data_IF_167170420109
#
_entry.id   IF_167170420109
#
_cell.length_a   1.000
_cell.length_b   1.000
_cell.length_c   1.000
_cell.angle_alpha   90.00
_cell.angle_beta   90.00
_cell.angle_gamma   90.00
#
_symmetry.space_group_name_H-M   'P 1'
#
loop_
_entity.id
_entity.type
_entity.pdbx_description
1 polymer ?
#
# COMPACT_ATOMS: atom_id res chain seq x y z
N UNK A 1 -5.84 -28.34 8.19
CA UNK A 1 -6.69 -27.67 6.91
C UNK A 1 -6.73 -26.16 6.82
N UNK A 2 -6.88 -25.69 8.09
CA UNK A 2 -7.22 -24.38 8.35
C UNK A 2 -5.91 -23.49 8.26
N UNK A 3 -4.83 -24.19 8.18
CA UNK A 3 -3.51 -23.42 8.20
C UNK A 3 -2.62 -23.64 7.05
N UNK A 4 -3.73 -24.46 5.70
CA UNK A 4 -3.25 -24.28 4.69
C UNK A 4 -3.81 -23.00 3.73
N UNK A 5 -4.75 -22.81 4.03
CA UNK A 5 -6.14 -21.85 3.48
C UNK A 5 -5.55 -20.62 3.89
N UNK A 6 -5.07 -20.35 5.14
CA UNK A 6 -4.57 -18.72 5.77
C UNK A 6 -3.60 -18.70 5.18
N UNK A 7 -2.06 -19.25 4.51
CA UNK A 7 -0.65 -19.52 3.64
C UNK A 7 -1.21 -19.39 2.25
N UNK A 8 -2.28 -20.51 1.95
CA UNK A 8 -3.06 -19.90 0.08
C UNK A 8 -3.37 -18.69 -0.24
N UNK A 9 -4.53 -18.13 0.84
CA UNK A 9 -5.04 -16.49 0.43
C UNK A 9 -3.77 -15.64 0.71
N UNK A 10 -3.01 -15.88 1.93
CA UNK A 10 -1.34 -15.28 2.15
C UNK A 10 -0.71 -15.06 1.32
N UNK A 11 -0.54 -15.69 0.39
CA UNK A 11 0.39 -15.87 -0.87
C UNK A 11 -0.21 -15.39 -1.43
N UNK A 12 -1.59 -15.57 -2.56
CA UNK A 12 -2.26 -15.51 -3.81
C UNK A 12 -2.19 -13.75 -3.17
N UNK A 13 -2.93 -13.48 -2.14
CA UNK A 13 -3.38 -12.00 -1.77
C UNK A 13 -1.75 -11.27 -1.96
N UNK A 14 -0.52 -11.58 -1.80
CA UNK A 14 0.70 -11.05 -2.04
C UNK A 14 1.56 -11.49 -3.50
N UNK A 15 0.78 -12.23 -4.17
CA UNK A 15 1.93 -12.38 -5.37
C UNK A 15 0.76 -11.66 -5.93
N UNK A 16 -0.82 -11.03 -6.36
CA UNK A 16 -1.71 -10.70 -7.12
C UNK A 16 -1.43 -9.45 -6.75
N UNK A 17 -1.48 -8.70 -5.63
CA UNK A 17 -1.55 -7.38 -5.04
C UNK A 17 -0.91 -6.54 -5.60
N UNK A 18 0.26 -7.29 -5.15
CA UNK A 18 1.64 -6.76 -6.06
C UNK A 18 1.41 -5.79 -7.77
N UNK A 19 1.63 -7.06 -8.54
CA UNK A 19 1.25 -6.65 -9.93
C UNK A 19 -0.04 -5.27 -9.87
N UNK A 20 -0.92 -5.78 -9.70
CA UNK A 20 -2.04 -4.98 -9.34
C UNK A 20 -2.20 -3.82 -9.45
N UNK A 21 -1.56 -3.30 -7.85
CA UNK A 21 -0.87 -2.14 -7.73
C UNK A 21 -0.21 -1.45 -8.32
N UNK A 22 0.74 -1.45 -9.24
CA UNK A 22 1.64 -1.28 -9.86
C UNK A 22 0.82 -0.85 -10.79
N UNK A 23 0.43 -1.94 -11.94
CA UNK A 23 -0.41 -1.78 -13.03
C UNK A 23 -1.82 -0.62 -12.87
N UNK A 24 -2.45 -0.60 -11.51
CA UNK A 24 -2.76 0.46 -11.34
C UNK A 24 -2.21 1.86 -11.11
N UNK A 25 -1.42 2.00 -11.01
CA UNK A 25 -0.62 3.16 -10.62
C UNK A 25 0.01 3.89 -11.84
N UNK A 26 0.28 3.04 -12.89
CA UNK A 26 0.50 2.81 -14.02
C UNK A 26 -0.09 3.34 -15.20
N UNK A 27 -1.49 2.74 -14.65
CA UNK A 27 -2.75 3.04 -15.36
C UNK A 27 -3.15 3.98 -15.29
N UNK A 28 -3.39 4.83 -14.10
CA UNK A 28 -3.49 6.42 -13.46
C UNK A 28 -2.74 7.03 -14.14
N UNK A 29 -1.64 6.84 -14.35
CA UNK A 29 -1.08 8.38 -14.82
C UNK A 29 -0.89 8.27 -16.49
N UNK A 30 -1.46 6.95 -16.80
CA UNK A 30 -1.63 7.21 -18.58
C UNK A 30 -3.07 8.30 -18.72
N UNK A 31 -4.26 7.32 -17.67
CA UNK A 31 -5.75 8.47 -17.87
C UNK A 31 -5.57 9.40 -17.28
N UNK A 32 -4.88 9.86 -16.52
CA UNK A 32 -4.89 11.28 -16.24
C UNK A 32 -4.19 12.51 -17.54
N UNK A 33 -3.00 11.34 -17.81
CA UNK A 33 -2.06 12.30 -19.09
C UNK A 33 -2.98 12.28 -19.99
N UNK A 34 -3.68 11.26 -20.72
CA UNK A 34 -4.76 10.94 -22.14
C UNK A 34 -6.48 12.32 -21.76
N UNK A 35 -6.57 12.34 -20.54
CA UNK A 35 -7.71 13.46 -20.39
C UNK A 35 -7.32 14.49 -20.49
N UNK A 36 -6.28 15.15 -19.75
CA UNK A 36 -5.66 16.57 -19.82
C UNK A 36 -5.08 17.11 -21.07
N UNK A 37 -4.49 16.39 -22.46
CA UNK A 37 -4.28 16.08 -23.67
C UNK A 37 -5.92 16.11 -24.39
N UNK A 38 -6.47 15.49 -23.97
CA UNK A 38 -8.25 15.25 -24.74
C UNK A 38 -8.82 16.74 -24.24
N UNK A 39 -8.34 17.40 -23.39
CA UNK A 39 -9.33 18.65 -22.76
C UNK A 39 -8.64 19.65 -23.89
N UNK A 40 -7.26 19.86 -23.66
CA UNK A 40 -6.47 20.73 -23.93
C UNK A 40 -6.84 21.11 -25.82
N UNK A 41 -6.87 19.61 -26.50
CA UNK A 41 -7.19 19.90 -28.12
C UNK A 41 -8.60 19.60 -28.34
N UNK A 42 -9.40 20.24 -27.67
CA UNK A 42 -11.07 20.29 -27.50
C UNK A 42 -11.12 19.13 -28.31
N UNK A 43 -11.08 18.20 -28.60
CA UNK A 43 -11.49 16.66 -29.22
C UNK A 43 -12.94 16.03 -28.68
N UNK A 44 -13.11 16.55 -27.42
CA UNK A 44 -14.30 16.07 -26.72
C UNK A 44 -14.90 17.26 -25.92
N UNK A 45 -15.16 18.81 -26.33
CA UNK A 45 -15.78 19.75 -25.31
C UNK A 45 -16.75 19.01 -24.31
N UNK A 46 -17.37 18.22 -24.80
CA UNK A 46 -19.05 17.97 -23.52
C UNK A 46 -18.03 16.56 -23.26
N UNK A 47 -17.75 15.84 -23.37
CA UNK A 47 -17.17 14.82 -22.33
C UNK A 47 -15.93 15.06 -21.56
N UNK A 48 -15.63 15.99 -21.63
CA UNK A 48 -14.32 16.53 -21.07
C UNK A 48 -14.82 16.70 -19.26
N UNK A 49 -15.91 17.38 -19.40
CA UNK A 49 -16.60 17.79 -17.53
C UNK A 49 -16.50 16.07 -17.33
N UNK A 50 -17.01 14.94 -17.97
CA UNK A 50 -17.61 14.28 -17.49
C UNK A 50 -15.82 12.97 -17.32
N UNK A 51 -14.91 13.35 -18.01
CA UNK A 51 -13.57 12.90 -17.70
C UNK A 51 -12.80 13.04 -16.36
N UNK A 52 -12.75 14.75 -16.86
CA UNK A 52 -12.30 15.12 -15.25
C UNK A 52 -12.63 15.01 -14.10
N UNK A 53 -14.15 14.41 -14.05
CA UNK A 53 -14.63 13.65 -12.71
C UNK A 53 -14.18 12.44 -12.16
N UNK A 54 -13.93 11.88 -13.21
CA UNK A 54 -13.55 10.38 -13.26
C UNK A 54 -12.25 10.21 -13.09
N UNK A 55 -11.06 11.57 -13.66
CA UNK A 55 -9.67 11.33 -13.16
C UNK A 55 -9.65 11.87 -11.73
N UNK A 56 -10.62 12.61 -11.30
CA UNK A 56 -10.67 12.68 -9.93
C UNK A 56 -11.01 11.72 -8.91
N UNK A 57 -11.87 11.00 -9.15
CA UNK A 57 -12.48 9.60 -8.58
C UNK A 57 -11.55 8.83 -8.48
N UNK A 58 -10.33 8.33 -9.36
CA UNK A 58 -9.67 7.47 -9.49
C UNK A 58 -8.18 7.99 -8.49
N UNK A 59 -7.82 9.24 -8.41
CA UNK A 59 -6.98 9.64 -7.43
C UNK A 59 -7.49 9.67 -6.52
N UNK A 60 -8.34 10.14 -5.67
CA UNK A 60 -9.17 9.94 -4.38
C UNK A 60 -9.38 8.34 -3.89
N UNK A 61 -9.69 7.40 -4.93
CA UNK A 61 -9.94 6.01 -4.40
C UNK A 61 -8.11 5.69 -4.08
N UNK A 62 -7.45 5.61 -5.37
CA UNK A 62 -6.12 5.83 -4.80
C UNK A 62 -5.35 6.21 -3.55
N UNK A 63 -5.22 7.46 -3.12
CA UNK A 63 -5.41 8.46 -2.26
C UNK A 63 -5.74 7.40 -1.01
N UNK A 64 -7.06 7.14 -1.28
CA UNK A 64 -7.79 6.17 0.21
C UNK A 64 -6.83 4.77 0.12
N UNK A 65 -6.78 4.60 -0.95
CA UNK A 65 -5.88 3.12 -0.97
C UNK A 65 -4.43 3.43 -0.17
N UNK A 66 -3.23 4.41 -0.55
CA UNK A 66 -2.04 5.12 -0.31
C UNK A 66 -2.17 5.55 1.27
N UNK A 67 -3.48 5.74 1.70
CA UNK A 67 -3.62 6.71 3.12
C UNK A 67 -3.85 5.50 4.05
N UNK A 68 -4.55 4.07 3.53
CA UNK A 68 -5.40 2.99 4.36
C UNK A 68 -4.16 2.26 4.77
N UNK A 69 -3.26 1.83 3.78
CA UNK A 69 -1.74 0.82 3.37
C UNK A 69 -0.62 1.65 4.42
N UNK A 70 -0.77 2.94 4.60
CA UNK A 70 0.17 3.92 5.76
C UNK A 70 -0.60 4.06 7.10
N UNK A 71 -1.27 3.64 6.95
CA UNK A 71 -1.80 3.73 9.07
C UNK A 71 -1.77 1.96 9.05
N UNK A 72 -2.39 1.52 8.02
CA UNK A 72 -1.71 -0.07 8.86
C UNK A 72 -0.12 -0.39 8.76
N UNK A 73 0.50 -0.26 8.06
CA UNK A 73 2.22 0.12 8.49
C UNK A 73 2.22 0.59 9.53
N UNK A 74 1.67 2.04 9.94
CA UNK A 74 1.98 2.73 11.40
C UNK A 74 1.48 1.87 12.39
N UNK A 75 0.07 1.39 12.23
CA UNK A 75 -0.43 0.03 13.55
C UNK A 75 0.36 -0.87 13.64
N UNK A 76 1.20 -1.42 12.74
CA UNK A 76 1.68 -2.62 13.14
C UNK A 76 3.36 -2.34 13.80
N UNK A 77 3.87 -0.89 13.51
CA UNK A 77 4.59 -0.86 13.20
C UNK A 77 4.54 -0.40 15.58
N UNK A 78 3.18 0.28 16.13
CA UNK A 78 2.89 0.78 17.18
C UNK A 78 2.61 -0.55 17.90
N UNK A 79 2.21 -1.38 17.61
CA UNK A 79 1.88 -3.14 18.20
C UNK A 79 3.27 -3.54 18.57
N UNK A 80 3.90 -3.72 17.24
CA UNK A 80 5.45 -3.95 17.81
C UNK A 80 6.31 -3.68 18.41
N UNK A 81 6.28 -2.13 19.15
CA UNK A 81 7.09 -1.39 20.24
C UNK A 81 5.85 -1.71 21.33
N UNK A 82 4.89 -1.66 21.08
CA UNK A 82 3.80 -1.91 22.70
C UNK A 82 4.22 -3.53 22.79
N UNK A 83 4.65 -4.68 22.19
CA UNK A 83 4.75 -5.79 22.66
C UNK A 83 6.27 -6.05 22.95
N UNK A 84 7.26 -5.38 22.49
CA UNK A 84 8.84 -5.09 22.75
C UNK A 84 8.63 -4.57 24.57
N UNK A 85 7.68 -3.58 24.45
CA UNK A 85 7.52 -2.75 25.45
C UNK A 85 6.84 -3.76 26.95
N UNK A 86 6.15 -4.63 26.34
CA UNK A 86 5.74 -5.69 27.67
C UNK A 86 6.80 -6.46 28.05
N UNK A 87 6.69 -6.87 29.43
CA UNK A 87 7.47 -7.34 30.10
C UNK A 87 7.23 -9.07 30.19
N UNK A 88 6.72 -9.59 28.95
CA UNK A 88 6.73 -10.51 28.59
C UNK A 88 7.35 -11.88 28.86
N UNK A 89 9.06 -11.78 28.54
CA UNK A 89 10.01 -12.45 28.44
C UNK A 89 10.43 -12.86 30.10
N UNK A 90 10.03 -12.45 31.10
CA UNK A 90 9.91 -12.37 32.44
C UNK A 90 9.01 -12.96 33.20
N UNK A 91 7.95 -12.64 32.89
CA UNK A 91 6.74 -12.94 33.07
C UNK A 91 6.07 -14.43 32.44
N UNK A 92 6.45 -14.53 31.43
CA UNK A 92 6.05 -15.81 30.82
C UNK A 92 7.40 -17.25 31.83
N UNK A 93 6.91 -17.49 32.71
CA UNK A 93 7.22 -19.10 33.30
C UNK A 93 7.26 -20.17 32.88
N UNK A 94 8.02 -20.69 32.46
CA UNK A 94 7.89 -22.35 31.98
C UNK A 94 7.81 -23.10 33.30
N UNK A 95 6.26 -23.42 33.02
CA UNK A 95 5.93 -24.69 33.81
C UNK A 95 5.84 -26.20 32.83
N UNK A 96 6.60 -27.73 33.18
CA UNK A 96 6.46 -29.00 33.01
C UNK A 96 5.31 -29.15 31.85
N UNK A 97 3.90 -28.52 32.97
CA UNK A 97 2.89 -29.33 32.21
C UNK A 97 2.71 -28.39 31.14
N UNK A 98 3.37 -27.13 31.14
CA UNK A 98 2.43 -26.04 29.46
C UNK A 98 4.33 -25.93 28.78
N UNK A 99 4.91 -26.72 28.83
CA UNK A 99 6.28 -26.48 27.82
C UNK A 99 5.38 -26.58 26.34
N UNK A 100 4.82 -27.12 25.68
CA UNK A 100 4.34 -26.60 24.17
C UNK A 100 4.13 -25.54 24.53
N UNK A 101 3.05 -24.86 25.08
CA UNK A 101 2.03 -23.61 25.00
C UNK A 101 3.28 -22.50 24.87
N UNK A 102 4.32 -22.46 26.22
CA UNK A 102 5.43 -21.46 26.24
C UNK A 102 6.05 -21.33 24.83
N UNK A 103 6.58 -22.47 24.43
CA UNK A 103 7.33 -22.49 23.03
C UNK A 103 6.32 -21.83 21.71
N UNK A 104 5.22 -22.10 21.76
CA UNK A 104 4.35 -21.14 20.86
C UNK A 104 4.35 -19.95 21.33
N UNK A 105 3.70 -19.39 22.27
CA UNK A 105 3.29 -18.45 22.69
C UNK A 105 4.95 -17.51 22.51
N UNK A 106 5.65 -18.07 23.09
CA UNK A 106 7.22 -17.24 22.47
C UNK A 106 8.05 -16.99 21.22
N UNK A 107 7.54 -18.22 20.25
CA UNK A 107 7.67 -18.51 18.91
C UNK A 107 6.77 -16.83 18.25
N UNK A 108 5.73 -17.10 18.76
CA UNK A 108 4.31 -16.32 17.79
C UNK A 108 4.72 -14.70 18.39
N UNK A 109 5.19 -14.53 19.70
CA UNK A 109 5.61 -12.99 20.05
C UNK A 109 7.08 -12.58 18.95
N UNK A 110 7.70 -13.54 19.20
CA UNK A 110 8.97 -13.34 18.36
C UNK A 110 8.65 -13.35 16.93
N UNK A 111 7.76 -13.76 16.11
CA UNK A 111 7.66 -13.35 14.68
C UNK A 111 6.70 -12.24 14.68
N UNK A 112 6.16 -11.46 15.35
CA UNK A 112 5.17 -10.63 15.82
C UNK A 112 6.41 -9.44 15.77
N UNK A 113 6.92 -9.46 16.32
CA UNK A 113 8.08 -8.31 16.80
C UNK A 113 8.85 -8.57 15.38
N UNK A 114 9.23 -9.85 15.27
CA UNK A 114 10.11 -9.58 13.38
C UNK A 114 9.24 -8.67 12.53
N UNK A 115 8.14 -9.08 12.63
CA UNK A 115 6.98 -8.51 11.49
C UNK A 115 6.80 -7.51 11.68
N UNK A 116 6.28 -6.47 12.48
CA UNK A 116 6.12 -5.44 13.07
C UNK A 116 7.45 -4.40 12.86
N UNK A 117 8.57 -4.85 13.29
CA UNK A 117 10.12 -4.27 13.23
C UNK A 117 10.70 -3.81 11.67
N UNK A 118 10.26 -5.21 10.51
CA UNK A 118 10.12 -5.02 9.40
C UNK A 118 9.77 -3.87 8.74
N UNK A 119 8.82 -3.08 9.20
CA UNK A 119 7.68 -2.47 8.49
C UNK A 119 6.70 -3.78 7.90
N UNK A 120 5.48 -3.00 7.66
CA UNK A 120 4.42 -3.53 6.67
C UNK A 120 4.73 -2.60 5.28
N UNK A 121 6.52 -2.96 4.64
CA UNK A 121 6.66 -1.78 3.52
C UNK A 121 5.84 -3.11 2.46
N UNK A 122 4.36 -2.04 1.74
CA UNK A 122 3.45 -2.97 1.37
C UNK A 122 4.95 -2.83 0.05
N UNK A 123 6.14 -3.40 -0.83
CA UNK A 123 6.45 -3.36 -1.95
C UNK A 123 5.87 -3.83 -2.87
N UNK A 124 5.58 -3.14 -3.49
CA UNK A 124 5.26 -3.52 -4.92
C UNK A 124 6.37 -4.11 -5.75
N UNK A 125 7.00 -5.21 -5.65
CA UNK A 125 7.72 -6.02 -6.28
C UNK A 125 9.12 -5.64 -6.16
N UNK A 126 9.86 -4.48 -5.50
CA UNK A 126 11.14 -4.15 -5.07
C UNK A 126 10.76 -2.52 -6.03
N UNK A 127 10.01 -2.33 -6.87
CA UNK A 127 10.09 -0.81 -7.60
C UNK A 127 9.86 0.02 -6.56
N UNK A 128 8.42 -0.01 -6.01
CA UNK A 128 8.33 0.97 -5.13
C UNK A 128 7.44 0.49 -3.65
N UNK A 129 7.93 1.38 -2.35
CA UNK A 129 6.86 1.15 -1.12
C UNK A 129 5.56 1.93 -1.39
N UNK A 130 4.58 1.16 -1.27
CA UNK A 130 2.71 2.07 -1.42
C UNK A 130 2.97 2.71 -0.19
N UNK A 131 2.99 3.93 -0.29
CA UNK A 131 2.72 5.03 1.02
C UNK A 131 2.24 6.42 0.56
N UNK A 132 1.66 7.52 1.72
CA UNK A 132 1.31 8.70 0.96
C UNK A 132 2.32 9.47 0.12
N UNK A 133 3.28 8.99 0.54
CA UNK A 133 4.68 9.38 -0.27
C UNK A 133 5.31 9.31 -2.19
N UNK A 134 4.57 8.11 -2.26
CA UNK A 134 4.15 7.92 -3.55
C UNK A 134 3.33 8.98 -4.25
N UNK A 135 1.72 8.23 -3.85
CA UNK A 135 0.94 9.28 -4.42
C UNK A 135 1.06 10.85 -4.34
N UNK A 136 2.05 11.77 -3.31
CA UNK A 136 2.85 12.69 -3.93
C UNK A 136 3.62 12.66 -5.04
N UNK A 137 4.48 11.64 -5.34
CA UNK A 137 5.21 11.73 -6.38
C UNK A 137 4.20 11.73 -7.54
N UNK A 138 3.20 10.52 -7.75
CA UNK A 138 2.41 10.40 -8.80
C UNK A 138 1.95 11.90 -9.33
N UNK A 139 1.18 12.19 -8.10
CA UNK A 139 0.49 14.23 -8.32
C UNK A 139 1.66 14.84 -9.19
N UNK A 140 3.23 15.09 -8.75
CA UNK A 140 3.80 15.52 -9.16
C UNK A 140 4.30 15.53 -10.43
N UNK A 141 4.28 14.01 -10.42
CA UNK A 141 4.98 13.52 -12.08
C UNK A 141 3.55 13.61 -12.87
N UNK A 142 2.55 14.03 -12.66
CA UNK A 142 1.38 13.94 -13.28
C UNK A 142 1.02 15.74 -13.75
N UNK A 143 1.75 16.08 -12.72
CA UNK A 143 1.70 18.07 -12.69
C UNK A 143 2.75 18.51 -13.95
N UNK A 144 3.89 18.10 -13.89
CA UNK A 144 5.26 18.02 -14.78
C UNK A 144 4.53 17.41 -16.25
N UNK A 145 4.26 16.65 -16.03
CA UNK A 145 3.99 15.77 -17.78
C UNK A 145 2.68 17.07 -18.25
N UNK A 146 1.98 17.48 -17.19
CA UNK A 146 0.67 18.17 -17.93
C UNK A 146 1.67 19.75 -18.44
N UNK A 147 2.60 20.08 -17.53
CA UNK A 147 3.22 21.54 -17.68
C UNK A 147 3.85 21.72 -19.11
N UNK A 148 4.52 20.31 -19.21
CA UNK A 148 5.08 20.06 -20.26
C UNK A 148 4.31 19.63 -21.58
N UNK A 149 3.45 19.36 -21.56
CA UNK A 149 2.04 19.49 -22.65
C UNK A 149 1.25 20.79 -23.13
N UNK A 150 1.49 21.84 -22.04
CA UNK A 150 1.31 22.96 -21.62
C UNK A 150 2.27 23.99 -22.68
N UNK A 151 3.70 23.78 -22.84
CA UNK A 151 4.43 24.65 -22.69
C UNK A 151 4.59 24.25 -24.23
N UNK A 152 4.75 23.19 -24.91
CA UNK A 152 5.36 22.83 -26.40
C UNK A 152 4.41 22.66 -27.13
N UNK A 153 3.01 23.60 -26.59
CA UNK A 153 2.36 24.15 -27.31
C UNK A 153 1.76 25.79 -27.49
N UNK A 154 2.89 26.26 -27.06
CA UNK A 154 3.13 27.61 -27.15
C UNK A 154 4.24 27.67 -28.66
#
# INVERSE_FOLDING_TARGET
MTQFTARAVQTVKKQILKPCLLLYYYSLLMVNAFIICSVKNGYFKDFASSAIIMAVYFNVDFFIICYNMSQVDDLCSEVGKRIYNLPWPYKLTKTERFVREYRSIRSTMMVMMMRAQAGMTFSCGGFFEMSIGKFGELMDLTYTMVMFVLQFQE
#
